data_IF_867589011644
#
_entry.id   IF_867589011644
#
_cell.length_a   1.000
_cell.length_b   1.000
_cell.length_c   1.000
_cell.angle_alpha   90.00
_cell.angle_beta   90.00
_cell.angle_gamma   90.00
#
_symmetry.space_group_name_H-M   'P 1'
#
loop_
_entity.id
_entity.type
_entity.pdbx_description
1 polymer ?
#
# COMPACT_ATOMS: atom_id res chain seq x y z
N UNK A 1 5.77 10.98 -14.28
CA UNK A 1 6.35 12.28 -13.71
C UNK A 1 7.79 11.42 -12.78
N UNK A 2 8.23 13.04 -12.15
CA UNK A 2 9.40 13.44 -11.10
C UNK A 2 8.91 13.40 -10.32
N UNK A 3 9.61 12.70 -8.54
CA UNK A 3 8.52 12.92 -7.66
C UNK A 3 10.17 13.52 -6.79
N UNK A 4 11.39 12.86 -7.22
CA UNK A 4 12.54 13.38 -6.33
C UNK A 4 13.27 14.60 -7.14
N UNK A 5 13.97 15.07 -6.33
CA UNK A 5 14.88 15.93 -7.21
C UNK A 5 16.28 15.83 -7.08
N UNK A 6 16.90 15.21 -7.67
CA UNK A 6 18.48 14.16 -7.10
C UNK A 6 18.36 12.83 -6.63
N UNK A 7 19.43 12.88 -5.79
CA UNK A 7 19.39 11.59 -4.78
C UNK A 7 18.74 12.05 -3.50
N UNK A 8 18.70 13.32 -3.13
CA UNK A 8 19.27 13.35 -1.34
C UNK A 8 17.53 14.49 -1.49
N UNK A 9 16.93 14.92 -2.24
CA UNK A 9 15.29 15.49 -2.34
C UNK A 9 14.06 15.07 -2.80
N UNK A 10 13.08 15.25 -1.81
CA UNK A 10 11.82 15.37 -3.02
C UNK A 10 11.57 16.70 -3.59
N UNK A 11 10.85 16.73 -4.75
CA UNK A 11 10.55 18.02 -5.41
C UNK A 11 9.76 18.77 -3.86
N UNK A 12 9.83 19.95 -4.51
CA UNK A 12 9.10 21.13 -4.12
C UNK A 12 7.62 20.82 -3.73
N UNK A 13 6.45 21.35 -2.57
CA UNK A 13 5.35 20.52 -2.31
C UNK A 13 5.30 18.92 -2.66
N UNK A 14 6.33 18.35 -2.75
CA UNK A 14 5.16 16.99 -2.22
C UNK A 14 5.94 16.57 -0.78
N UNK A 15 4.81 15.83 -0.29
CA UNK A 15 4.92 14.65 1.05
C UNK A 15 4.68 13.34 0.75
N UNK A 16 5.97 12.87 1.37
CA UNK A 16 6.09 11.74 0.73
C UNK A 16 5.93 10.60 2.15
N UNK A 17 4.82 9.82 1.96
CA UNK A 17 4.14 8.67 2.79
C UNK A 17 4.87 7.18 2.68
N UNK A 18 5.73 6.44 3.21
CA UNK A 18 6.30 5.37 2.89
C UNK A 18 5.65 4.43 3.51
N UNK A 19 5.25 3.27 3.75
CA UNK A 19 4.61 2.55 4.82
C UNK A 19 5.99 1.57 5.32
N UNK A 20 7.01 2.38 6.27
CA UNK A 20 8.35 2.11 6.79
C UNK A 20 7.65 0.79 8.46
N UNK A 21 7.32 0.56 8.49
CA UNK A 21 6.82 -0.48 9.41
C UNK A 21 5.44 -1.22 9.39
N UNK A 22 5.37 -2.60 8.96
CA UNK A 22 4.00 -3.63 9.70
C UNK A 22 3.33 -3.15 11.01
N UNK A 23 2.13 -2.79 10.84
CA UNK A 23 2.05 -3.06 11.89
C UNK A 23 1.07 -4.38 12.31
N UNK A 24 -0.16 -4.63 11.46
CA UNK A 24 -0.61 -5.83 11.70
C UNK A 24 -0.81 -6.65 10.10
N UNK A 25 -1.25 -8.21 10.52
CA UNK A 25 -1.60 -8.50 8.98
C UNK A 25 -2.10 -9.46 9.71
N UNK A 26 -2.96 -9.90 7.99
CA UNK A 26 -4.48 -10.41 8.32
C UNK A 26 -4.46 -10.96 6.85
N UNK A 27 -5.30 -12.64 7.13
CA UNK A 27 -4.77 -13.87 6.39
C UNK A 27 -6.56 -13.91 5.86
N UNK A 28 -6.39 -13.88 4.61
CA UNK A 28 -7.44 -14.04 4.03
C UNK A 28 -7.23 -15.34 3.05
N UNK A 29 -8.55 -16.41 2.46
CA UNK A 29 -8.35 -17.54 2.02
C UNK A 29 -7.47 -17.80 1.00
N UNK A 30 -7.45 -16.96 -0.06
CA UNK A 30 -6.67 -16.49 -1.02
C UNK A 30 -5.71 -15.12 -1.32
N UNK A 31 -5.28 -14.58 0.04
CA UNK A 31 -4.39 -13.28 0.14
C UNK A 31 -4.37 -13.14 1.55
N UNK A 32 -2.83 -12.51 1.59
CA UNK A 32 -2.43 -11.76 2.76
C UNK A 32 -2.68 -10.15 2.73
N UNK A 33 -3.22 -9.50 3.87
CA UNK A 33 -3.59 -8.28 3.85
C UNK A 33 -2.04 -7.62 4.41
N UNK A 34 -1.71 -6.42 4.49
CA UNK A 34 -0.71 -5.93 5.18
C UNK A 34 -1.14 -4.73 5.33
N UNK A 35 -0.99 -4.28 6.77
CA UNK A 35 -1.59 -2.67 7.90
C UNK A 35 0.05 -2.25 8.01
N UNK A 36 0.27 -0.85 6.96
CA UNK A 36 1.63 -0.48 7.28
C UNK A 36 1.53 1.12 7.52
N UNK A 37 2.17 1.32 8.76
CA UNK A 37 2.63 2.61 9.12
C UNK A 37 3.27 3.63 8.73
N UNK A 38 3.16 4.81 8.22
CA UNK A 38 4.15 5.71 7.63
C UNK A 38 5.18 6.39 8.40
N UNK A 39 5.32 5.81 9.82
CA UNK A 39 6.22 6.08 10.89
C UNK A 39 6.38 4.89 11.43
N UNK A 40 7.59 5.26 11.97
CA UNK A 40 7.55 3.84 13.07
C UNK A 40 7.20 3.97 14.36
N UNK A 41 6.44 2.79 14.46
CA UNK A 41 6.05 3.07 16.06
C UNK A 41 7.07 2.21 17.26
N UNK A 42 7.08 3.07 18.03
CA UNK A 42 7.90 2.56 19.70
C UNK A 42 7.13 2.39 20.53
N UNK A 43 5.77 3.04 20.31
CA UNK A 43 5.29 2.97 21.90
C UNK A 43 3.32 2.40 21.62
N UNK A 44 2.21 2.50 22.25
CA UNK A 44 1.45 2.83 22.09
C UNK A 44 0.72 4.18 21.04
N UNK A 45 1.40 5.09 21.91
CA UNK A 45 0.86 6.90 21.49
C UNK A 45 0.90 6.48 19.98
N UNK A 46 2.62 6.29 19.59
CA UNK A 46 2.72 6.12 18.42
C UNK A 46 1.48 5.89 17.54
N UNK A 47 0.43 4.74 17.79
CA UNK A 47 -0.44 4.48 16.62
C UNK A 47 -1.49 5.49 16.11
N UNK A 48 -1.91 6.48 16.90
CA UNK A 48 -2.57 7.57 16.65
C UNK A 48 -1.41 8.37 15.73
N UNK A 49 -2.55 9.45 14.92
CA UNK A 49 -2.23 10.43 14.31
C UNK A 49 -1.18 10.01 13.00
N UNK A 50 -1.33 8.64 12.73
CA UNK A 50 -0.58 8.59 11.37
C UNK A 50 -0.95 7.73 10.30
N UNK A 51 -0.26 7.84 8.84
CA UNK A 51 -0.57 7.33 7.72
C UNK A 51 -1.07 5.74 7.98
N UNK A 52 -1.77 5.24 7.59
CA UNK A 52 -1.81 3.48 7.81
C UNK A 52 -2.40 3.65 5.90
N UNK A 53 -1.15 2.41 5.24
CA UNK A 53 -1.24 1.74 3.84
C UNK A 53 -1.76 0.71 3.79
N UNK A 54 -2.91 0.18 3.04
CA UNK A 54 -3.20 -0.87 3.08
C UNK A 54 -2.63 -1.26 1.98
N UNK A 55 -1.86 -3.11 1.85
CA UNK A 55 -1.28 -3.83 0.77
C UNK A 55 -2.07 -5.19 0.43
N UNK A 56 -2.43 -5.52 -0.16
CA UNK A 56 -3.90 -6.94 -0.50
C UNK A 56 -2.34 -7.46 -1.16
N UNK A 57 -1.73 -8.72 -1.08
CA UNK A 57 -1.11 -9.74 -1.76
C UNK A 57 -2.35 -10.68 -2.26
N UNK A 58 -1.84 -11.25 -2.80
CA UNK A 58 -2.93 -12.45 -3.67
C UNK A 58 -2.35 -12.96 -4.84
N UNK A 59 -2.84 -14.22 -5.37
CA UNK A 59 -2.08 -14.65 -6.82
C UNK A 59 -3.11 -15.17 -7.77
N UNK A 60 -3.35 -14.05 -8.90
CA UNK A 60 -4.57 -14.72 -9.97
C UNK A 60 -4.03 -15.66 -10.76
N UNK A 61 -2.67 -16.31 -10.55
CA UNK A 61 -2.66 -17.42 -11.65
C UNK A 61 -0.95 -17.33 -11.04
N UNK A 62 -0.54 -18.81 -11.06
CA UNK A 62 0.69 -19.55 -10.60
C UNK A 62 1.66 -18.96 -11.46
N UNK A 63 3.10 -18.63 -10.27
CA UNK A 63 3.93 -17.68 -10.77
C UNK A 63 3.67 -16.08 -10.53
N UNK A 64 2.63 -15.77 -10.28
CA UNK A 64 1.69 -14.06 -10.22
C UNK A 64 1.56 -13.73 -9.15
N UNK A 65 2.81 -12.60 -8.69
CA UNK A 65 2.04 -11.83 -7.25
C UNK A 65 1.21 -10.54 -7.40
N UNK A 66 -0.37 -10.71 -7.50
CA UNK A 66 -0.76 -9.28 -7.43
C UNK A 66 -0.85 -8.92 -6.10
N UNK A 67 0.12 -7.00 -6.45
CA UNK A 67 -0.04 -6.42 -5.23
C UNK A 67 -1.11 -5.15 -5.59
N UNK A 68 -1.99 -4.53 -4.63
CA UNK A 68 -2.72 -3.40 -4.60
C UNK A 68 -2.38 -2.83 -3.42
N UNK A 69 -2.61 -1.58 -3.61
CA UNK A 69 -1.86 -0.80 -2.80
C UNK A 69 -3.15 0.41 -2.26
N UNK A 70 -3.51 0.76 -1.44
CA UNK A 70 -4.73 1.75 -0.85
C UNK A 70 -4.02 2.91 0.28
N UNK A 71 -3.83 4.08 0.35
CA UNK A 71 -4.40 4.57 1.20
C UNK A 71 -5.70 4.99 1.66
N UNK A 72 -6.53 5.82 0.46
CA UNK A 72 -7.84 5.75 1.15
C UNK A 72 -9.03 4.86 -0.03
N UNK A 73 -9.91 4.09 0.14
CA UNK A 73 -10.43 3.15 0.39
C UNK A 73 -11.89 3.57 -0.17
N UNK A 74 -12.26 4.75 0.47
CA UNK A 74 -13.57 4.92 -0.37
C UNK A 74 -13.36 6.35 -1.59
N UNK A 75 -13.18 5.80 -2.30
CA UNK A 75 -12.70 6.91 -3.87
C UNK A 75 -13.58 5.63 -4.72
N UNK A 76 -14.17 6.67 -5.53
CA UNK A 76 -14.79 5.88 -6.54
C UNK A 76 -14.40 4.95 -7.56
N UNK A 77 -14.46 3.62 -7.55
CA UNK A 77 -13.38 3.00 -8.81
C UNK A 77 -13.54 3.80 -10.07
N UNK A 78 -12.28 4.16 -10.43
CA UNK A 78 -12.03 4.42 -11.90
C UNK A 78 -12.42 3.30 -13.11
N UNK A 79 -13.08 3.40 -13.94
CA UNK A 79 -13.45 3.00 -15.28
C UNK A 79 -13.45 3.69 -16.59
N UNK A 80 -13.16 2.78 -17.63
CA UNK A 80 -12.88 1.70 -17.55
C UNK A 80 -11.58 0.94 -16.87
N UNK A 81 -12.04 -0.47 -16.72
CA UNK A 81 -10.33 -1.52 -16.30
C UNK A 81 -10.11 -2.27 -17.47
N UNK A 82 -9.15 -3.28 -17.59
CA UNK A 82 -8.85 -4.07 -17.94
C UNK A 82 -9.39 -5.55 -17.68
N UNK A 83 -9.57 -6.03 -18.78
CA UNK A 83 -10.05 -7.35 -18.75
C UNK A 83 -9.02 -8.35 -18.17
N UNK A 84 -8.84 -8.63 -16.84
CA UNK A 84 -7.83 -9.87 -16.49
C UNK A 84 -8.28 -11.11 -16.84
N UNK A 85 -7.23 -11.91 -17.43
CA UNK A 85 -6.99 -13.46 -16.95
C UNK A 85 -6.88 -14.06 -15.83
N UNK A 86 -7.71 -14.55 -14.86
CA UNK A 86 -7.24 -15.03 -13.71
C UNK A 86 -7.43 -16.99 -14.10
N UNK A 87 -6.33 -17.44 -13.50
CA UNK A 87 -5.88 -18.69 -13.22
C UNK A 87 -5.93 -19.64 -11.93
N UNK A 88 -6.81 -19.90 -11.01
CA UNK A 88 -6.85 -20.01 -9.74
C UNK A 88 -5.80 -21.60 -9.20
#
# INVERSE_FOLDING_TARGET
>A
MKFTDGYWHFREGLTPHFPIHVHDIEMEPDALIVYGTTKRLTQRGDVLNTGLLTVRFSSPMPDVIRVQMWHYKGQRPLSPTFALNTQP
#
